data_IF_493146283998
#
_entry.id   IF_493146283998
#
_cell.length_a   1.000
_cell.length_b   1.000
_cell.length_c   1.000
_cell.angle_alpha   90.00
_cell.angle_beta   90.00
_cell.angle_gamma   90.00
#
_symmetry.space_group_name_H-M   'P 1'
#
loop_
_entity.id
_entity.type
_entity.pdbx_description
1 polymer ?
#
# COMPACT_ATOMS: atom_id res chain seq x y z
N UNK A 1 30.23 28.30 9.76
CA UNK A 1 29.66 27.20 9.53
C UNK A 1 29.88 26.41 10.25
N UNK A 2 28.84 26.05 11.10
CA UNK A 2 29.00 24.39 12.08
C UNK A 2 29.34 23.60 11.65
N UNK A 3 29.90 23.09 12.53
CA UNK A 3 30.41 21.51 11.05
C UNK A 3 29.29 20.48 12.73
N UNK A 4 29.10 19.60 11.69
CA UNK A 4 28.25 18.65 12.20
C UNK A 4 29.23 17.61 13.23
N UNK A 5 28.38 17.89 14.67
CA UNK A 5 29.13 17.02 15.64
C UNK A 5 28.75 15.98 15.99
N UNK A 6 29.53 14.50 16.22
CA UNK A 6 29.12 13.49 16.34
C UNK A 6 28.03 13.37 17.92
N UNK A 7 27.06 13.21 18.02
CA UNK A 7 25.93 12.86 18.86
C UNK A 7 26.88 12.09 20.32
N UNK A 8 27.28 11.34 19.93
CA UNK A 8 28.00 9.83 20.65
C UNK A 8 29.34 10.43 21.03
N UNK A 9 30.31 10.63 20.46
CA UNK A 9 31.59 11.20 20.96
C UNK A 9 31.83 12.43 20.91
N UNK A 10 31.49 13.61 20.32
CA UNK A 10 31.46 14.92 20.56
C UNK A 10 32.54 15.57 19.64
N UNK A 11 32.75 14.38 18.89
CA UNK A 11 33.72 14.74 17.45
C UNK A 11 33.49 15.13 16.82
N UNK A 12 33.52 16.70 15.42
CA UNK A 12 33.31 17.13 14.65
C UNK A 12 34.08 16.51 13.36
N UNK A 13 33.39 15.09 13.20
CA UNK A 13 34.09 14.05 12.05
C UNK A 13 32.66 13.30 11.77
N UNK A 14 31.88 14.10 11.26
CA UNK A 14 30.90 13.72 10.87
C UNK A 14 30.38 13.55 9.00
N UNK A 15 30.48 12.83 8.45
CA UNK A 15 29.96 12.29 7.20
C UNK A 15 28.75 12.14 6.91
N UNK A 16 28.23 12.82 5.64
CA UNK A 16 26.79 12.03 4.99
C UNK A 16 27.22 11.11 4.16
N UNK A 17 26.60 10.09 4.14
CA UNK A 17 26.50 8.85 2.95
C UNK A 17 24.99 8.93 2.50
N UNK A 18 24.81 8.51 1.52
CA UNK A 18 23.83 8.25 0.52
C UNK A 18 23.93 6.99 0.43
N UNK A 19 22.93 6.02 0.60
CA UNK A 19 22.32 5.12 0.44
C UNK A 19 20.75 4.45 -0.70
N UNK A 20 20.59 3.98 -1.61
CA UNK A 20 19.85 3.39 -2.38
C UNK A 20 18.82 2.65 -1.06
N UNK A 21 17.61 2.73 -1.18
CA UNK A 21 16.23 1.90 -0.18
C UNK A 21 15.27 1.38 -1.17
N UNK A 22 15.39 0.08 -1.22
CA UNK A 22 13.77 0.12 -2.02
C UNK A 22 12.81 -0.78 -0.71
N UNK A 23 11.53 0.32 -1.55
CA UNK A 23 10.30 0.19 -1.38
C UNK A 23 9.74 -0.74 -1.84
N UNK A 24 8.42 -1.49 -1.24
CA UNK A 24 7.59 -2.24 -1.68
C UNK A 24 6.35 -2.12 -1.26
N UNK A 25 5.56 -2.66 -2.21
CA UNK A 25 4.14 -2.29 -1.86
C UNK A 25 3.36 -3.90 -2.91
N UNK A 26 2.37 -4.47 -2.02
CA UNK A 26 1.14 -5.31 -2.52
C UNK A 26 0.77 -4.39 -3.72
N UNK A 27 0.33 -5.43 -5.00
CA UNK A 27 -0.12 -5.09 -6.17
C UNK A 27 0.45 -3.65 -6.38
N UNK A 28 1.46 -3.00 -5.88
CA UNK A 28 1.70 -1.59 -5.74
C UNK A 28 3.18 -1.49 -7.13
N UNK A 29 3.60 -2.32 -6.82
CA UNK A 29 5.50 -2.71 -7.26
C UNK A 29 6.61 -2.35 -6.30
N UNK A 30 7.54 -1.94 -6.81
CA UNK A 30 8.71 -1.20 -6.14
C UNK A 30 8.80 0.00 -6.46
N UNK A 31 9.34 0.83 -5.44
CA UNK A 31 10.04 2.41 -5.34
C UNK A 31 11.88 1.96 -4.82
N UNK A 32 12.53 3.34 -5.58
CA UNK A 32 13.79 3.42 -4.73
C UNK A 32 14.29 4.79 -4.21
N UNK A 33 14.26 4.70 -3.06
CA UNK A 33 14.22 6.15 -2.74
C UNK A 33 15.74 5.92 -1.65
N UNK A 34 16.09 7.58 -1.94
CA UNK A 34 17.69 7.92 -1.38
C UNK A 34 17.23 8.21 -0.03
N UNK A 35 18.21 7.45 0.69
CA UNK A 35 18.09 7.88 2.49
C UNK A 35 19.51 8.13 2.65
N UNK A 36 19.77 8.87 3.78
CA UNK A 36 21.13 9.90 4.26
C UNK A 36 21.67 8.98 5.65
N UNK A 37 22.41 8.74 5.98
CA UNK A 37 23.28 8.35 6.81
C UNK A 37 24.44 9.31 7.26
N UNK A 38 24.13 9.61 9.02
CA UNK A 38 25.49 10.96 9.56
C UNK A 38 26.23 9.37 10.17
N UNK A 39 27.29 9.49 9.31
CA UNK A 39 28.32 8.50 9.99
C UNK A 39 29.67 9.37 10.32
N UNK A 40 30.30 9.19 11.51
CA UNK A 40 31.31 9.56 12.10
C UNK A 40 32.33 8.72 12.10
N UNK A 41 33.10 9.28 11.06
CA UNK A 41 34.21 9.00 11.00
C UNK A 41 35.56 8.51 12.20
N UNK A 42 34.86 9.23 12.91
CA UNK A 42 36.09 9.08 14.42
C UNK A 42 35.94 7.47 15.08
N UNK A 43 34.27 7.01 15.61
CA UNK A 43 34.08 6.28 15.98
C UNK A 43 33.09 5.63 15.78
N UNK A 44 32.56 5.52 14.24
CA UNK A 44 31.83 4.65 13.35
C UNK A 44 30.48 4.98 13.77
N UNK A 45 29.84 5.74 14.74
CA UNK A 45 28.55 5.74 14.85
C UNK A 45 27.72 6.34 13.88
N UNK A 46 26.47 5.77 13.42
CA UNK A 46 25.52 5.80 12.62
C UNK A 46 24.07 6.54 13.13
N UNK A 47 23.85 7.70 12.51
CA UNK A 47 22.23 8.20 12.74
C UNK A 47 21.75 8.84 11.55
N UNK A 48 20.64 8.13 11.41
CA UNK A 48 19.50 8.52 10.49
C UNK A 48 19.30 9.93 10.28
N UNK A 49 19.11 10.26 9.15
CA UNK A 49 18.76 11.91 8.49
C UNK A 49 17.40 11.86 9.10
N UNK A 50 16.70 12.53 10.07
CA UNK A 50 14.92 13.01 9.87
C UNK A 50 14.53 13.03 9.20
N UNK A 51 14.88 13.38 7.94
CA UNK A 51 14.51 13.73 6.53
C UNK A 51 14.67 12.15 5.39
N UNK A 52 14.97 11.44 6.34
CA UNK A 52 14.43 10.02 5.47
C UNK A 52 13.03 9.58 5.85
N UNK A 53 12.39 9.60 6.99
CA UNK A 53 11.25 9.52 7.60
C UNK A 53 9.82 9.85 6.37
N UNK A 54 10.82 11.22 5.88
CA UNK A 54 9.69 12.15 5.33
C UNK A 54 9.65 11.38 3.75
N UNK A 55 11.02 11.24 3.63
CA UNK A 55 11.58 10.84 1.92
C UNK A 55 10.65 8.88 1.68
N UNK A 56 10.70 8.54 3.04
CA UNK A 56 9.97 6.78 3.35
C UNK A 56 8.51 7.04 2.97
N UNK A 57 7.93 7.40 3.87
CA UNK A 57 6.25 7.77 4.03
C UNK A 57 5.66 8.58 2.68
N UNK A 58 6.42 9.32 2.23
CA UNK A 58 6.13 9.98 0.42
C UNK A 58 6.27 8.63 -0.31
N UNK A 59 7.31 8.31 -0.66
CA UNK A 59 7.36 6.68 -1.41
C UNK A 59 6.57 5.78 -0.75
N UNK A 60 6.14 5.65 0.17
CA UNK A 60 4.89 4.34 0.13
C UNK A 60 3.84 5.09 -0.05
N UNK A 61 3.44 6.14 0.34
CA UNK A 61 2.61 6.73 0.00
C UNK A 61 1.92 6.88 -1.57
N UNK A 62 2.65 7.46 -2.66
CA UNK A 62 2.96 6.85 -3.74
C UNK A 62 2.79 5.64 -4.22
N UNK A 63 3.37 4.61 -3.62
CA UNK A 63 3.19 3.33 -4.22
C UNK A 63 2.06 2.63 -3.39
N UNK A 64 1.09 2.90 -2.60
CA UNK A 64 -0.01 2.96 -1.82
C UNK A 64 -0.97 3.18 -3.13
N UNK A 65 -1.10 4.81 -3.92
CA UNK A 65 -1.40 5.17 -4.27
C UNK A 65 -1.73 4.44 -5.97
N UNK A 66 -0.37 4.08 -6.22
CA UNK A 66 -0.88 2.78 -7.66
C UNK A 66 -0.88 1.91 -7.56
N UNK A 67 -1.07 1.15 -5.80
CA UNK A 67 -1.60 -0.11 -5.49
C UNK A 67 -3.07 0.00 -5.86
N UNK A 68 -3.57 1.03 -5.62
CA UNK A 68 -5.08 1.24 -5.07
C UNK A 68 -5.64 1.25 -6.83
N UNK A 69 -4.73 2.25 -7.54
CA UNK A 69 -5.60 2.01 -9.07
C UNK A 69 -5.44 0.57 -9.49
N UNK A 70 -4.20 -0.12 -9.27
CA UNK A 70 -4.24 -1.49 -9.77
C UNK A 70 -5.02 -2.16 -9.42
N UNK A 71 -5.34 -2.30 -8.08
CA UNK A 71 -6.05 -3.00 -7.51
C UNK A 71 -7.69 -2.48 -7.92
N UNK A 72 -8.31 -1.34 -8.34
CA UNK A 72 -9.45 -1.26 -9.14
C UNK A 72 -9.75 -1.76 -10.24
N UNK A 73 -8.27 -1.43 -11.19
CA UNK A 73 -8.52 -1.77 -12.46
C UNK A 73 -8.51 -3.26 -12.72
N UNK A 74 -7.80 -4.07 -11.96
CA UNK A 74 -7.62 -5.32 -12.15
C UNK A 74 -9.50 -6.09 -11.85
N UNK A 75 -10.15 -5.63 -10.30
CA UNK A 75 -11.43 -5.39 -10.70
C UNK A 75 -12.48 -4.65 -11.91
N UNK A 76 -12.63 -4.63 -12.21
CA UNK A 76 -13.39 -3.97 -13.08
C UNK A 76 -13.07 -5.17 -14.11
N UNK A 77 -11.28 -5.51 -14.40
CA UNK A 77 -11.24 -5.99 -15.81
C UNK A 77 -12.37 -7.78 -15.45
N UNK A 78 -12.14 -8.03 -14.22
CA UNK A 78 -12.70 -9.00 -13.39
C UNK A 78 -14.99 -8.78 -13.74
N UNK A 79 -14.84 -7.85 -14.27
CA UNK A 79 -16.21 -7.41 -14.54
C UNK A 79 -16.57 -6.41 -13.35
N UNK A 80 -16.17 -6.18 -12.29
CA UNK A 80 -16.98 -5.67 -10.99
C UNK A 80 -16.54 -4.44 -11.42
N UNK A 81 -18.07 -3.32 -11.34
CA UNK A 81 -17.81 -2.44 -11.58
C UNK A 81 -17.81 -1.18 -10.27
N UNK A 82 -17.10 0.48 -10.25
CA UNK A 82 -16.98 0.69 -9.58
C UNK A 82 -18.00 1.27 -8.51
N UNK A 83 -19.33 1.50 -9.30
CA UNK A 83 -20.76 1.53 -9.13
C UNK A 83 -21.30 0.59 -7.91
N UNK A 84 -20.93 -0.62 -8.78
CA UNK A 84 -21.61 -1.77 -7.99
C UNK A 84 -20.73 -2.55 -6.70
N UNK A 85 -19.13 -1.94 -6.60
CA UNK A 85 -18.28 -1.85 -5.72
C UNK A 85 -18.92 -1.02 -4.47
N UNK A 86 -18.57 0.30 -4.48
CA UNK A 86 -19.54 1.43 -3.68
C UNK A 86 -20.56 1.12 -3.05
N UNK A 87 -21.79 0.18 -3.76
CA UNK A 87 -22.84 0.14 -3.41
C UNK A 87 -22.42 -1.23 -2.39
N UNK A 88 -22.15 -2.00 -2.95
CA UNK A 88 -21.34 -3.48 -1.88
C UNK A 88 -21.13 -3.33 -0.29
N UNK A 89 -20.01 -2.34 -0.56
CA UNK A 89 -19.24 -2.30 0.35
C UNK A 89 -19.48 -0.51 1.37
N UNK A 90 -20.99 0.12 1.12
CA UNK A 90 -21.62 0.93 1.74
C UNK A 90 -20.68 2.42 1.52
N UNK A 91 -19.87 2.36 0.92
CA UNK A 91 -18.85 3.87 0.56
C UNK A 91 -19.73 4.76 -0.57
N UNK A 92 -19.60 5.78 -0.07
CA UNK A 92 -19.89 6.95 -0.91
C UNK A 92 -19.73 6.88 -2.10
N UNK A 93 -20.51 7.52 -3.10
CA UNK A 93 -20.48 7.38 -4.49
C UNK A 93 -19.28 8.51 -5.06
N UNK A 94 -18.69 8.02 -6.03
CA UNK A 94 -17.33 8.56 -6.67
C UNK A 94 -16.03 8.34 -5.65
N UNK A 95 -16.34 7.45 -4.48
CA UNK A 95 -15.08 6.75 -3.65
C UNK A 95 -13.71 5.90 -4.26
N UNK A 96 -14.21 5.42 -5.03
CA UNK A 96 -13.39 4.43 -5.95
C UNK A 96 -12.93 5.37 -7.53
N UNK A 97 -13.44 5.87 -7.66
CA UNK A 97 -13.25 6.60 -8.74
C UNK A 97 -12.67 8.00 -8.33
N UNK A 98 -12.84 8.35 -7.39
CA UNK A 98 -11.56 9.48 -7.08
C UNK A 98 -10.28 8.70 -6.92
N UNK A 99 -10.38 7.77 -6.16
CA UNK A 99 -8.87 7.60 -5.58
C UNK A 99 -8.10 6.14 -6.57
N UNK A 100 -9.37 6.23 -7.75
CA UNK A 100 -8.19 5.74 -9.59
C UNK A 100 -7.82 7.03 -10.41
N UNK A 101 -8.84 8.52 -9.84
CA UNK A 101 -8.34 9.36 -11.26
C UNK A 101 -7.95 10.79 -10.09
N UNK A 102 -7.80 10.97 -8.95
CA UNK A 102 -7.71 12.20 -8.51
C UNK A 102 -5.77 11.97 -7.27
N UNK A 103 -4.78 12.51 -7.97
CA UNK A 103 -3.83 11.57 -7.46
C UNK A 103 -3.06 13.05 -6.11
N UNK A 104 -3.97 13.53 -5.70
CA UNK A 104 -4.47 14.36 -4.20
C UNK A 104 -4.59 13.54 -3.04
N UNK A 105 -5.63 12.81 -3.70
CA UNK A 105 -6.25 12.14 -2.35
C UNK A 105 -5.51 10.41 -2.64
N UNK A 106 -5.18 10.12 -1.51
CA UNK A 106 -4.69 8.78 -0.73
C UNK A 106 -5.69 8.17 -0.30
N UNK A 107 -6.14 7.12 -0.64
CA UNK A 107 -6.94 6.11 0.51
C UNK A 107 -6.32 5.75 1.58
N UNK A 108 -7.37 5.81 2.72
CA UNK A 108 -6.63 5.41 4.17
C UNK A 108 -6.34 4.06 4.36
N UNK A 109 -5.20 3.55 5.04
CA UNK A 109 -4.47 2.21 5.77
C UNK A 109 -5.77 1.44 5.46
N UNK A 110 -6.90 1.25 6.37
CA UNK A 110 -8.15 0.81 6.52
C UNK A 110 -8.06 0.59 4.88
N UNK A 111 -8.92 1.65 4.05
CA UNK A 111 -8.95 1.34 2.63
C UNK A 111 -7.95 0.51 1.63
N UNK A 112 -6.91 0.67 1.89
CA UNK A 112 -5.85 -0.19 0.84
C UNK A 112 -5.97 -1.20 1.71
N UNK A 113 -5.78 -1.92 3.30
CA UNK A 113 -6.18 -2.85 3.60
C UNK A 113 -7.55 -3.66 3.26
N UNK A 114 -8.83 -3.23 3.19
CA UNK A 114 -10.12 -3.57 2.37
C UNK A 114 -9.67 -4.14 0.98
N UNK A 115 -9.19 -3.04 0.01
CA UNK A 115 -9.26 -3.14 -1.30
C UNK A 115 -7.96 -4.52 -1.83
N UNK A 116 -7.45 -4.57 -0.84
CA UNK A 116 -6.43 -5.72 -0.91
C UNK A 116 -6.87 -7.28 -0.76
N UNK A 117 -7.74 -6.81 0.41
CA UNK A 117 -8.82 -8.44 1.07
C UNK A 117 -9.30 -8.73 -0.63
N UNK A 118 -10.53 -7.34 -1.25
CA UNK A 118 -11.14 -7.79 -2.30
C UNK A 118 -10.64 -7.90 -3.25
N UNK A 119 -9.30 -7.84 -3.89
CA UNK A 119 -8.75 -8.09 -4.39
C UNK A 119 -8.07 -9.39 -4.64
N UNK A 120 -7.55 -9.92 -3.29
CA UNK A 120 -7.56 -10.93 -3.55
C UNK A 120 -8.29 -12.45 -3.13
N UNK A 121 -9.60 -11.96 -2.63
CA UNK A 121 -10.98 -12.11 -2.76
C UNK A 121 -11.90 -12.18 -3.81
N UNK A 122 -12.34 -12.17 -4.89
CA UNK A 122 -13.18 -10.88 -5.27
C UNK A 122 -14.70 -11.37 -4.94
N UNK A 123 -14.98 -12.60 -4.34
CA UNK A 123 -16.41 -13.14 -4.55
C UNK A 123 -16.64 -12.79 -3.43
N UNK A 124 -15.57 -12.09 -2.09
CA UNK A 124 -16.48 -11.06 -1.22
C UNK A 124 -17.47 -10.36 -1.18
N UNK A 125 -17.05 -9.75 -2.47
CA UNK A 125 -17.90 -8.82 -3.09
C UNK A 125 -19.78 -9.22 -3.42
N UNK A 126 -19.78 -10.35 -3.31
CA UNK A 126 -21.33 -11.05 -3.59
C UNK A 126 -22.25 -11.20 -1.79
N UNK A 127 -20.72 -11.88 -1.15
CA UNK A 127 -21.20 -11.52 -0.12
C UNK A 127 -21.57 -10.14 0.48
N UNK A 128 -20.88 -8.74 0.47
CA UNK A 128 -21.52 -7.96 0.57
C UNK A 128 -22.51 -7.40 0.29
N UNK A 129 -22.78 -7.47 -1.15
CA UNK A 129 -23.74 -7.56 -1.79
C UNK A 129 -25.06 -7.86 -1.18
N UNK A 130 -24.91 -9.21 -0.26
CA UNK A 130 -25.87 -9.93 0.57
C UNK A 130 -25.47 -9.16 1.72
N UNK A 131 -25.29 -8.18 2.31
CA UNK A 131 -25.33 -7.75 3.27
C UNK A 131 -24.34 -8.59 4.35
N UNK A 132 -23.89 -9.06 4.43
CA UNK A 132 -22.82 -10.13 4.93
C UNK A 132 -23.92 -11.52 5.35
N UNK A 133 -24.74 -11.82 4.91
CA UNK A 133 -25.87 -12.94 5.21
C UNK A 133 -24.20 -14.18 5.22
N UNK A 134 -24.35 -15.04 6.63
CA UNK A 134 -23.85 -15.75 6.90
C UNK A 134 -24.00 -17.24 5.82
N UNK A 135 -25.08 -17.19 5.80
CA UNK A 135 -25.43 -18.75 4.73
C UNK A 135 -25.06 -18.50 3.23
N UNK A 136 -25.42 -17.10 2.99
CA UNK A 136 -24.85 -16.76 1.59
C UNK A 136 -23.52 -16.68 1.15
N UNK A 137 -22.88 -16.26 2.53
CA UNK A 137 -21.05 -16.55 2.52
C UNK A 137 -20.48 -17.84 2.35
N UNK A 138 -21.13 -18.40 3.25
CA UNK A 138 -20.89 -20.01 3.50
C UNK A 138 -20.82 -20.38 1.78
N UNK A 139 -22.24 -20.26 1.56
CA UNK A 139 -22.78 -20.97 -0.17
C UNK A 139 -21.61 -20.26 -1.48
N UNK A 140 -21.12 -19.35 -1.16
CA UNK A 140 -20.38 -18.33 -2.13
C UNK A 140 -18.77 -18.89 -2.34
N UNK A 141 -18.74 -19.20 -1.02
CA UNK A 141 -17.44 -19.68 -0.55
C UNK A 141 -17.17 -21.20 -1.48
N UNK A 142 -18.17 -22.16 -0.87
CA UNK A 142 -18.52 -23.21 -1.18
C UNK A 142 -18.08 -23.56 -2.83
N UNK A 143 -19.19 -22.32 -3.68
CA UNK A 143 -18.78 -22.69 -4.92
C UNK A 143 -17.33 -21.93 -5.60
N UNK A 144 -16.84 -21.05 -4.96
CA UNK A 144 -15.30 -20.80 -5.52
C UNK A 144 -14.59 -21.43 -5.09
N UNK A 145 -14.40 -22.79 -3.93
CA UNK A 145 -13.75 -24.30 -3.74
C UNK A 145 -13.99 -24.81 -5.32
N UNK A 146 -15.51 -25.18 -5.77
CA UNK A 146 -15.65 -25.76 -6.18
C UNK A 146 -15.50 -25.70 -7.82
N UNK A 147 -15.23 -24.25 -8.01
CA UNK A 147 -14.68 -23.39 -9.30
C UNK A 147 -13.42 -23.75 -9.61
N UNK A 148 -12.78 -23.49 -8.37
CA UNK A 148 -11.06 -23.73 -8.38
C UNK A 148 -10.93 -25.01 -8.54
N UNK A 149 -11.37 -26.03 -8.09
CA UNK A 149 -10.74 -27.40 -8.14
C UNK A 149 -11.12 -27.81 -9.60
N UNK A 150 -12.23 -27.17 -10.15
CA UNK A 150 -12.49 -27.65 -11.93
C UNK A 150 -11.60 -26.94 -12.60
N UNK A 151 -10.40 -26.64 -12.54
CA UNK A 151 -9.75 -25.34 -13.42
C UNK A 151 -8.39 -25.92 -12.79
N UNK A 152 -8.70 -27.21 -11.72
CA UNK A 152 -7.02 -27.75 -11.63
C UNK A 152 -6.89 -28.87 -12.65
N UNK A 153 -7.33 -29.37 -13.10
CA UNK A 153 -7.54 -30.59 -13.85
C UNK A 153 -6.89 -30.24 -15.78
#
# INVERSE_FOLDING_TARGET
MDRPICSYCGKDSVSIEVKDMVLSEPYGGTATVKIKDKVCTHCGFVENDDDNDLVIQEGLTALKRTSMVKMIEALNSMGYTTAAMERALELPARTLARWKNEQSISPSAAGVALMRIIRTFPWILAVADSQFDPEVARITLLQQIEHEFRNLD
#
